data_IF_036695065165
#
_entry.id   IF_036695065165
#
_cell.length_a   1.000
_cell.length_b   1.000
_cell.length_c   1.000
_cell.angle_alpha   90.00
_cell.angle_beta   90.00
_cell.angle_gamma   90.00
#
_symmetry.space_group_name_H-M   'P 1'
#
loop_
_entity.id
_entity.type
_entity.pdbx_description
1 polymer ?
#
# COMPACT_ATOMS: atom_id res chain seq x y z
N UNK A 1 17.70 6.24 2.04
CA UNK A 1 17.05 6.97 3.58
C UNK A 1 15.97 5.81 4.03
N UNK A 2 15.75 5.18 5.22
CA UNK A 2 14.57 4.34 5.97
C UNK A 2 13.52 5.68 5.40
N UNK A 3 12.07 4.64 5.24
CA UNK A 3 10.66 5.55 5.38
C UNK A 3 10.30 6.17 6.69
N UNK A 4 9.98 7.58 6.56
CA UNK A 4 9.93 8.17 7.59
C UNK A 4 8.80 8.18 8.54
N UNK A 5 8.45 7.06 8.98
CA UNK A 5 7.14 6.76 9.62
C UNK A 5 7.39 5.37 11.33
N UNK A 6 6.17 5.52 11.43
CA UNK A 6 6.19 4.06 12.71
C UNK A 6 5.99 2.87 12.30
N UNK A 7 6.70 1.98 12.45
CA UNK A 7 6.58 0.97 12.00
C UNK A 7 5.46 0.21 11.81
N UNK A 8 4.65 -0.55 10.96
CA UNK A 8 3.42 -1.11 10.57
C UNK A 8 2.06 0.20 10.17
N UNK A 9 2.51 1.46 10.23
CA UNK A 9 1.91 2.65 9.97
C UNK A 9 1.86 2.52 8.45
N UNK A 10 1.22 3.48 8.01
CA UNK A 10 1.22 4.13 6.32
C UNK A 10 2.32 4.32 6.14
N UNK A 11 2.75 4.21 4.95
CA UNK A 11 4.18 4.76 4.21
C UNK A 11 3.48 6.56 3.58
N UNK A 12 4.58 7.06 4.31
CA UNK A 12 4.76 8.65 3.68
C UNK A 12 5.16 9.11 2.37
N UNK A 13 4.16 9.56 1.78
CA UNK A 13 4.71 9.74 0.02
C UNK A 13 4.52 11.35 0.30
N UNK A 14 4.03 12.64 0.74
CA UNK A 14 4.36 13.75 1.23
C UNK A 14 5.23 14.05 2.34
N UNK A 15 5.82 15.55 2.38
CA UNK A 15 6.07 16.15 3.78
C UNK A 15 5.23 15.95 5.05
N UNK A 16 3.79 16.39 4.34
CA UNK A 16 2.56 16.27 5.70
C UNK A 16 1.81 15.27 6.15
N UNK A 17 2.70 13.96 5.13
CA UNK A 17 2.13 12.42 5.77
C UNK A 17 3.38 12.09 7.24
N UNK A 18 4.48 12.84 6.98
CA UNK A 18 5.59 12.48 7.28
C UNK A 18 5.37 13.49 8.80
N UNK A 19 5.08 14.82 8.34
CA UNK A 19 4.73 15.84 9.96
C UNK A 19 3.91 15.08 10.48
N UNK A 20 2.92 14.95 10.04
CA UNK A 20 1.40 14.63 10.88
C UNK A 20 2.19 13.34 11.47
N UNK A 21 2.91 12.25 11.01
CA UNK A 21 3.49 10.80 11.63
C UNK A 21 4.44 11.35 13.01
N UNK A 22 5.56 12.01 12.42
CA UNK A 22 6.61 12.70 13.03
C UNK A 22 6.92 13.36 13.76
N UNK A 23 6.00 14.55 14.14
CA UNK A 23 5.41 16.04 14.52
C UNK A 23 6.86 15.57 16.10
N UNK A 24 7.27 16.22 16.76
CA UNK A 24 7.56 16.57 17.64
C UNK A 24 9.01 15.22 17.79
N UNK A 25 9.43 14.42 16.65
CA UNK A 25 10.51 13.42 16.75
C UNK A 25 11.69 13.49 16.06
N UNK A 26 11.85 14.74 15.06
CA UNK A 26 12.02 14.70 14.34
C UNK A 26 12.62 16.05 14.46
N UNK A 27 13.82 17.21 13.91
CA UNK A 27 14.05 18.47 14.52
C UNK A 27 13.87 19.12 12.72
N UNK A 28 13.67 18.42 11.48
CA UNK A 28 13.21 18.69 10.18
C UNK A 28 12.98 18.26 9.26
N UNK A 29 12.06 18.49 8.28
CA UNK A 29 11.79 17.65 7.38
C UNK A 29 11.99 18.51 5.83
N UNK A 30 12.59 18.16 4.80
CA UNK A 30 13.05 18.79 3.86
C UNK A 30 12.14 18.36 2.79
N UNK A 31 10.97 19.25 2.08
CA UNK A 31 9.78 18.88 1.47
C UNK A 31 10.71 18.97 -0.14
N UNK A 32 10.72 17.37 -0.67
CA UNK A 32 11.49 17.10 -2.04
C UNK A 32 10.06 17.13 -2.67
N UNK A 33 8.64 17.68 -2.62
CA UNK A 33 7.39 17.19 -3.36
C UNK A 33 6.82 16.06 -3.01
N UNK A 34 5.98 15.41 -3.52
CA UNK A 34 5.60 13.62 -3.60
C UNK A 34 6.54 12.67 -4.35
N UNK A 35 6.03 11.66 -3.58
CA UNK A 35 6.86 10.81 -4.52
C UNK A 35 6.09 10.36 -5.64
N UNK A 36 7.17 10.21 -6.94
CA UNK A 36 6.70 10.25 -8.25
C UNK A 36 5.79 8.77 -8.56
N UNK A 37 6.05 7.52 -7.54
CA UNK A 37 6.13 6.44 -7.89
C UNK A 37 5.06 5.33 -6.82
N UNK A 38 5.13 6.29 -5.57
CA UNK A 38 4.45 5.86 -4.73
C UNK A 38 4.50 4.51 -4.29
N UNK A 39 5.08 4.21 -4.77
CA UNK A 39 5.49 2.27 -3.82
C UNK A 39 6.70 1.99 -4.09
N UNK A 40 7.38 1.67 -3.08
CA UNK A 40 8.66 0.85 -2.43
C UNK A 40 8.90 0.37 -3.47
N UNK A 41 10.55 -0.29 -3.16
CA UNK A 41 10.94 -0.83 -4.85
C UNK A 41 10.89 -2.57 -5.21
N UNK A 42 10.54 -3.25 -5.43
CA UNK A 42 10.13 -4.60 -5.59
C UNK A 42 11.80 -5.17 -5.42
N UNK A 43 11.36 -6.17 -4.52
CA UNK A 43 12.32 -6.86 -4.17
C UNK A 43 12.93 -8.19 -4.48
N UNK A 44 13.65 -8.59 -5.08
CA UNK A 44 14.04 -9.81 -5.81
C UNK A 44 15.38 -10.43 -4.96
N UNK A 45 15.46 -11.96 -5.02
CA UNK A 45 16.10 -12.38 -4.32
C UNK A 45 17.06 -13.72 -4.93
N UNK A 46 18.04 -13.79 -5.12
CA UNK A 46 18.67 -14.94 -6.01
C UNK A 46 18.62 -16.44 -4.67
N UNK A 47 18.31 -17.13 -5.37
CA UNK A 47 18.30 -18.80 -4.37
C UNK A 47 18.85 -19.67 -6.17
N UNK A 48 19.89 -20.29 -5.37
CA UNK A 48 20.57 -21.48 -6.20
C UNK A 48 20.48 -20.89 -7.94
N UNK A 49 20.96 -19.24 -8.11
CA UNK A 49 20.63 -18.62 -9.63
C UNK A 49 19.32 -18.39 -9.87
N UNK A 50 17.81 -19.04 -9.38
CA UNK A 50 16.65 -19.16 -9.62
C UNK A 50 16.34 -17.91 -8.64
N UNK A 51 15.77 -16.29 -9.82
CA UNK A 51 14.89 -15.63 -9.17
C UNK A 51 13.64 -15.82 -8.64
N UNK A 52 13.48 -15.12 -7.09
CA UNK A 52 12.23 -15.13 -6.15
C UNK A 52 12.21 -13.62 -6.03
N UNK A 53 10.60 -13.78 -6.15
CA UNK A 53 10.12 -12.11 -6.05
C UNK A 53 9.66 -12.63 -4.50
N UNK A 54 10.71 -11.57 -3.10
CA UNK A 54 9.75 -11.39 -2.04
C UNK A 54 9.05 -9.97 -1.93
N UNK A 55 9.04 -9.05 -2.72
CA UNK A 55 8.12 -7.77 -2.43
C UNK A 55 7.80 -7.68 -3.93
N UNK A 56 6.74 -7.35 -4.38
CA UNK A 56 6.46 -6.61 -5.27
C UNK A 56 6.46 -5.00 -4.89
N UNK A 57 6.63 -4.33 -6.23
CA UNK A 57 7.34 -2.72 -5.71
C UNK A 57 7.03 -2.45 -6.89
N UNK A 58 7.51 -0.53 -6.88
CA UNK A 58 7.52 -0.09 -8.29
C UNK A 58 7.83 0.02 -9.45
N UNK A 59 8.68 -1.53 -9.44
CA UNK A 59 8.80 -1.81 -10.97
C UNK A 59 8.42 -2.93 -11.30
N UNK A 60 7.37 -3.73 -12.24
CA UNK A 60 6.35 -4.48 -12.21
C UNK A 60 7.84 -5.84 -13.18
N UNK A 61 6.77 -7.10 -12.09
CA UNK A 61 7.42 -8.29 -12.11
C UNK A 61 7.80 -8.56 -13.37
N UNK A 62 6.87 -8.26 -14.57
CA UNK A 62 6.59 -8.66 -16.11
C UNK A 62 7.74 -7.84 -16.90
N UNK A 63 8.28 -6.22 -16.37
CA UNK A 63 9.76 -5.84 -16.81
C UNK A 63 11.14 -6.76 -16.68
N UNK A 64 11.01 -6.91 -15.35
CA UNK A 64 11.94 -7.77 -14.89
C UNK A 64 12.46 -9.20 -15.44
N UNK A 65 11.05 -10.08 -15.62
CA UNK A 65 11.35 -11.04 -15.96
C UNK A 65 11.46 -11.10 -17.95
N UNK A 66 11.23 -10.11 -18.69
CA UNK A 66 11.68 -9.47 -19.99
C UNK A 66 12.93 -9.04 -20.05
N UNK A 67 13.88 -8.72 -18.91
CA UNK A 67 14.99 -8.04 -19.09
C UNK A 67 16.32 -9.26 -18.46
N UNK A 68 15.45 -9.98 -17.36
CA UNK A 68 16.33 -11.53 -17.24
C UNK A 68 16.05 -12.56 -18.44
N UNK A 69 14.66 -12.31 -19.28
CA UNK A 69 15.05 -13.60 -20.17
C UNK A 69 14.27 -14.49 -19.06
N UNK A 70 13.80 -14.87 -18.30
CA UNK A 70 13.36 -15.99 -17.94
C UNK A 70 12.33 -15.65 -16.14
N UNK A 71 11.71 -16.81 -16.38
CA UNK A 71 10.56 -16.63 -15.22
C UNK A 71 11.05 -16.28 -13.75
N UNK A 72 10.10 -15.77 -12.96
CA UNK A 72 10.72 -15.16 -11.75
C UNK A 72 9.52 -15.96 -10.83
N UNK A 73 9.84 -16.43 -9.88
CA UNK A 73 9.30 -17.63 -8.38
C UNK A 73 8.33 -16.57 -7.78
N UNK A 74 7.50 -16.41 -8.03
CA UNK A 74 6.77 -15.51 -7.03
C UNK A 74 5.85 -16.04 -5.20
N UNK A 75 6.38 -15.66 -4.56
CA UNK A 75 6.74 -16.47 -3.47
C UNK A 75 5.64 -15.31 -2.39
N UNK A 76 5.49 -14.45 -2.84
CA UNK A 76 4.18 -13.24 -2.22
C UNK A 76 3.01 -13.99 -1.66
N UNK A 77 2.92 -13.64 -0.59
CA UNK A 77 1.22 -14.78 -0.02
C UNK A 77 1.56 -16.40 0.79
N UNK A 78 2.97 -16.90 0.77
CA UNK A 78 3.12 -17.42 1.06
C UNK A 78 2.97 -17.30 2.69
N UNK A 79 2.77 -18.34 3.57
CA UNK A 79 2.87 -17.99 5.09
C UNK A 79 4.45 -18.16 5.21
N UNK A 80 5.33 -16.66 5.35
CA UNK A 80 6.59 -16.69 5.96
C UNK A 80 6.45 -16.62 7.46
N UNK A 81 6.85 -17.97 7.93
CA UNK A 81 7.10 -17.50 9.52
C UNK A 81 8.43 -16.45 9.82
N UNK A 82 8.03 -15.72 10.92
CA UNK A 82 8.67 -14.66 11.62
C UNK A 82 10.19 -14.81 11.50
N UNK A 83 10.52 -16.26 11.94
CA UNK A 83 11.36 -16.97 11.79
C UNK A 83 12.65 -16.24 10.44
N UNK A 84 12.00 -16.33 9.17
CA UNK A 84 12.16 -16.63 8.00
C UNK A 84 11.86 -15.03 7.03
N UNK A 85 11.91 -13.97 7.68
CA UNK A 85 11.61 -12.92 7.39
C UNK A 85 12.96 -12.02 6.50
N UNK A 86 13.06 -12.10 5.35
CA UNK A 86 13.78 -11.63 4.58
C UNK A 86 14.32 -10.15 4.19
N UNK A 87 12.69 -9.49 4.17
CA UNK A 87 13.23 -8.23 3.07
C UNK A 87 12.63 -7.45 4.52
N UNK A 88 12.26 -6.36 3.96
CA UNK A 88 11.14 -5.19 4.83
C UNK A 88 9.55 -5.28 4.33
N UNK A 89 8.75 -5.05 5.25
CA UNK A 89 7.43 -5.61 4.35
C UNK A 89 6.75 -6.91 4.26
N UNK A 90 7.57 -7.63 4.75
CA UNK A 90 7.47 -8.83 5.03
C UNK A 90 6.46 -9.32 5.99
N UNK A 91 6.03 -8.18 7.17
CA UNK A 91 5.37 -8.50 8.18
C UNK A 91 3.64 -8.86 7.37
N UNK A 92 2.80 -9.49 8.01
CA UNK A 92 1.06 -9.87 7.82
C UNK A 92 0.62 -8.50 7.72
N UNK A 93 1.09 -7.90 8.76
CA UNK A 93 -0.04 -6.60 9.44
C UNK A 93 1.29 -5.39 9.05
N UNK A 94 1.06 -4.74 7.69
CA UNK A 94 1.60 -3.60 7.37
C UNK A 94 1.17 -2.25 6.90
N UNK A 95 1.53 -1.57 6.81
CA UNK A 95 0.84 -0.16 5.92
C UNK A 95 -0.78 0.02 6.73
N UNK A 96 -1.09 -0.52 7.69
CA UNK A 96 -1.89 -0.04 8.01
C UNK A 96 -2.84 1.04 8.51
N UNK A 97 -3.63 1.69 7.97
CA UNK A 97 -4.19 2.72 8.43
C UNK A 97 -5.36 2.34 9.73
N UNK A 98 -5.83 3.76 10.35
CA UNK A 98 -6.41 3.79 11.80
C UNK A 98 -7.66 3.08 11.22
N UNK A 99 -8.24 3.07 9.76
CA UNK A 99 -9.85 2.88 9.76
C UNK A 99 -9.78 1.06 9.42
N UNK A 100 -10.33 0.20 9.05
CA UNK A 100 -10.69 -0.67 9.12
C UNK A 100 -10.87 -1.13 7.27
N UNK A 101 -10.01 -1.69 6.71
CA UNK A 101 -10.41 -1.93 4.89
C UNK A 101 -11.30 -3.01 5.02
N UNK A 102 -12.16 -3.14 4.10
CA UNK A 102 -12.79 -4.29 3.14
C UNK A 102 -12.18 -4.09 1.89
N UNK A 103 -11.95 -5.03 1.23
CA UNK A 103 -10.99 -5.20 -0.23
C UNK A 103 -12.32 -5.64 -1.09
N UNK A 104 -12.00 -5.23 -1.94
CA UNK A 104 -12.33 -6.36 -3.67
C UNK A 104 -14.23 -5.58 -3.63
N UNK A 105 -14.56 -4.41 -3.56
CA UNK A 105 -16.26 -3.93 -3.33
C UNK A 105 -16.47 -3.22 -3.97
N UNK A 106 -17.02 -3.66 -4.88
CA UNK A 106 -17.43 -2.37 -6.05
C UNK A 106 -19.08 -1.47 -5.51
N UNK A 107 -19.53 -1.71 -4.70
CA UNK A 107 -20.48 -0.81 -4.11
C UNK A 107 -20.53 -0.69 -2.03
N UNK A 108 -19.89 0.48 -1.99
CA UNK A 108 -19.62 0.42 -0.53
C UNK A 108 -20.69 1.06 -0.22
N UNK A 109 -21.28 0.78 1.21
CA UNK A 109 -21.90 0.55 1.87
C UNK A 109 -21.99 2.25 2.46
N UNK A 110 -23.30 2.94 3.16
CA UNK A 110 -23.31 4.51 3.32
C UNK A 110 -22.75 4.89 4.31
N UNK A 111 -22.22 3.78 5.17
CA UNK A 111 -21.51 3.78 6.78
C UNK A 111 -20.10 3.59 6.21
N UNK A 112 -19.59 3.57 4.72
CA UNK A 112 -18.45 3.39 4.70
C UNK A 112 -17.64 4.80 3.78
N UNK A 113 -16.19 4.84 3.99
CA UNK A 113 -15.61 5.65 2.82
C UNK A 113 -15.12 4.57 1.91
N UNK A 114 -14.57 5.32 0.49
CA UNK A 114 -14.57 4.29 -0.96
C UNK A 114 -13.22 4.63 -1.09
N UNK A 115 -12.38 3.48 -1.09
CA UNK A 115 -11.16 4.11 -2.06
C UNK A 115 -11.35 3.41 -3.16
N UNK A 116 -11.68 4.31 -4.72
CA UNK A 116 -12.29 3.95 -5.65
C UNK A 116 -10.88 3.58 -6.91
N UNK A 117 -11.09 2.82 -7.61
CA UNK A 117 -10.43 2.72 -9.06
C UNK A 117 -11.37 2.37 -10.18
N UNK A 118 -10.90 3.11 -11.09
CA UNK A 118 -11.92 3.22 -12.08
C UNK A 118 -13.74 4.08 -12.06
N UNK A 119 -14.57 4.33 -12.75
CA UNK A 119 -15.59 4.89 -12.05
C UNK A 119 -16.24 4.63 -10.34
N UNK A 120 -16.45 5.77 -10.09
CA UNK A 120 -16.59 6.09 -9.15
C UNK A 120 -18.55 5.40 -9.08
N UNK A 121 -18.77 4.72 -7.77
CA UNK A 121 -19.87 4.05 -7.56
C UNK A 121 -21.15 6.09 -7.57
N UNK A 122 -22.51 6.23 -7.45
CA UNK A 122 -22.96 7.72 -7.15
C UNK A 122 -22.97 7.24 -5.59
N UNK A 123 -23.17 8.54 -5.07
CA UNK A 123 -23.54 8.91 -4.11
C UNK A 123 -22.39 8.60 -2.73
N UNK A 124 -21.38 7.75 -2.99
CA UNK A 124 -20.26 7.41 -2.78
C UNK A 124 -19.14 8.65 -1.93
N UNK A 125 -18.80 8.30 -0.78
CA UNK A 125 -18.03 9.58 -0.18
C UNK A 125 -16.61 8.58 -0.29
N UNK A 126 -15.58 9.46 -0.50
CA UNK A 126 -14.17 9.00 -1.00
C UNK A 126 -13.43 9.01 -1.67
N UNK A 127 -12.34 9.03 -2.23
CA UNK A 127 -10.96 9.19 -2.92
C UNK A 127 -10.85 7.92 -4.40
N UNK A 128 -10.40 8.38 -5.29
CA UNK A 128 -10.27 7.34 -6.55
C UNK A 128 -9.06 7.88 -6.74
N UNK A 129 -8.64 6.48 -6.88
CA UNK A 129 -7.22 6.19 -6.99
C UNK A 129 -6.57 6.91 -8.63
N UNK A 130 -7.21 6.31 -9.65
CA UNK A 130 -7.82 6.75 -11.14
C UNK A 130 -8.98 6.69 -11.61
N UNK A 131 -9.21 7.40 -11.87
CA UNK A 131 -10.58 7.56 -12.54
C UNK A 131 -10.87 6.86 -14.16
N UNK A 132 -9.34 6.85 -14.71
CA UNK A 132 -9.14 5.90 -16.23
C UNK A 132 -8.77 4.86 -15.61
N UNK A 133 -8.63 4.22 -14.65
CA UNK A 133 -7.82 2.51 -14.31
C UNK A 133 -6.52 2.72 -14.98
N UNK A 134 -6.02 3.76 -14.47
CA UNK A 134 -4.39 3.17 -14.57
C UNK A 134 -3.76 3.14 -13.27
N UNK A 135 -2.83 2.03 -13.82
CA UNK A 135 -2.27 1.70 -12.20
C UNK A 135 -0.88 2.53 -11.90
N UNK A 136 -0.80 3.18 -13.02
CA UNK A 136 0.55 4.03 -12.80
C UNK A 136 0.33 5.42 -11.54
N UNK A 137 -0.97 5.79 -12.27
CA UNK A 137 -1.89 6.86 -11.45
C UNK A 137 -2.07 6.54 -9.87
N UNK A 138 -2.69 5.01 -9.79
CA UNK A 138 -3.53 4.37 -8.61
C UNK A 138 -1.63 4.11 -7.43
N UNK A 139 -0.60 3.63 -8.45
CA UNK A 139 0.19 3.41 -7.39
C UNK A 139 0.88 4.84 -6.71
N UNK A 140 1.00 5.53 -7.59
CA UNK A 140 1.54 7.20 -6.67
C UNK A 140 0.84 7.58 -5.79
N UNK A 141 -0.93 7.18 -6.13
CA UNK A 141 -1.80 8.17 -4.93
C UNK A 141 -2.04 7.55 -3.82
N UNK A 142 -1.63 5.61 -3.48
CA UNK A 142 -2.43 4.60 -2.95
C UNK A 142 -2.34 5.49 -1.53
N UNK A 143 -0.81 5.38 -0.93
CA UNK A 143 -0.46 5.82 0.45
C UNK A 143 -1.17 7.74 0.72
N UNK A 144 -1.26 8.00 0.10
CA UNK A 144 -1.61 9.23 -0.07
C UNK A 144 -3.11 9.69 0.54
N UNK A 145 -3.76 8.71 -0.51
CA UNK A 145 -5.13 8.84 -0.32
C UNK A 145 -5.52 8.02 1.17
N UNK A 146 -5.05 7.04 1.33
CA UNK A 146 -5.20 6.23 2.76
C UNK A 146 -5.00 7.24 3.82
N UNK A 147 -3.53 8.10 3.42
CA UNK A 147 -3.65 8.87 5.10
C UNK A 147 -4.87 9.88 4.78
N UNK A 148 -5.45 10.21 3.28
CA UNK A 148 -6.31 11.47 3.46
C UNK A 148 -7.41 10.88 3.49
N UNK A 149 -7.91 9.51 3.41
CA UNK A 149 -9.22 9.02 4.00
C UNK A 149 -9.24 8.86 5.04
N UNK A 150 -8.13 8.39 5.70
CA UNK A 150 -8.19 8.28 7.56
C UNK A 150 -8.07 9.30 7.73
N UNK A 151 -7.87 10.77 7.88
CA UNK A 151 -8.41 12.17 7.81
C UNK A 151 -9.72 12.38 7.72
N UNK A 152 -10.63 12.18 6.59
CA UNK A 152 -11.96 12.56 6.36
C UNK A 152 -12.50 11.11 7.35
N UNK A 153 -12.19 10.14 7.41
CA UNK A 153 -13.18 8.97 8.42
C UNK A 153 -12.89 9.63 9.90
N UNK A 154 -11.93 9.75 10.06
CA UNK A 154 -11.92 10.60 11.56
C UNK A 154 -12.83 11.96 11.71
N UNK A 155 -13.11 12.75 10.51
CA UNK A 155 -14.07 13.45 10.48
C UNK A 155 -15.02 13.46 10.80
N UNK A 156 -15.80 12.14 10.26
CA UNK A 156 -17.13 12.11 9.80
C UNK A 156 -17.71 10.84 11.19
N UNK A 157 -16.32 10.94 11.77
CA UNK A 157 -16.89 9.52 12.78
C UNK A 157 -16.96 7.90 12.20
N UNK A 158 -16.54 7.79 10.69
CA UNK A 158 -16.47 6.61 10.41
C UNK A 158 -15.42 5.67 10.16
N UNK A 159 -14.97 4.47 10.53
CA UNK A 159 -14.10 3.56 11.02
C UNK A 159 -13.80 2.55 9.78
N UNK A 160 -14.61 2.65 8.42
CA UNK A 160 -14.35 1.73 8.01
C UNK A 160 -14.16 2.14 6.28
N UNK A 161 -13.27 1.79 5.49
CA UNK A 161 -13.01 1.95 4.16
C UNK A 161 -13.40 0.76 2.95
N UNK A 162 -14.50 0.86 2.43
CA UNK A 162 -14.11 -0.06 1.36
C UNK A 162 -13.55 0.40 0.06
N UNK A 163 -12.32 -0.83 -0.61
CA UNK A 163 -11.83 -0.44 -1.27
C UNK A 163 -12.24 -1.25 -2.99
N UNK A 164 -11.96 -0.56 -3.70
CA UNK A 164 -12.26 -1.35 -5.05
C UNK A 164 -11.39 -2.32 -5.35
N UNK A 165 -11.91 -3.40 -6.52
CA UNK A 165 -11.27 -3.89 -7.12
C UNK A 165 -9.97 -3.69 -7.41
N UNK A 166 -8.46 -4.12 -7.61
CA UNK A 166 -7.58 -3.39 -8.72
C UNK A 166 -6.91 -4.85 -9.04
N UNK A 167 -6.89 -4.90 -10.68
CA UNK A 167 -6.19 -5.80 -11.20
C UNK A 167 -5.34 -6.42 -10.74
N UNK A 168 -5.28 -7.30 -10.79
CA UNK A 168 -3.78 -8.19 -10.31
C UNK A 168 -2.65 -8.54 -11.08
N UNK A 169 -2.28 -7.64 -11.59
CA UNK A 169 -0.82 -7.65 -12.57
C UNK A 169 -0.03 -6.27 -13.03
N UNK A 170 0.94 -5.82 -13.31
CA UNK A 170 1.61 -4.92 -13.12
C UNK A 170 1.88 -4.56 -11.89
N UNK A 171 1.97 -2.98 -11.75
CA UNK A 171 1.80 -2.49 -10.63
C UNK A 171 0.41 -2.84 -9.58
N UNK A 172 -0.34 -3.00 -10.26
CA UNK A 172 -1.56 -3.80 -9.17
C UNK A 172 -0.80 -4.73 -8.77
N UNK A 173 -0.18 -5.70 -8.93
CA UNK A 173 -0.21 -6.45 -8.11
C UNK A 173 0.66 -6.19 -6.53
N UNK A 174 1.42 -4.44 -6.67
CA UNK A 174 2.22 -4.64 -5.77
C UNK A 174 1.01 -3.52 -4.77
N UNK A 175 0.16 -3.03 -5.39
CA UNK A 175 -0.98 -2.53 -5.01
C UNK A 175 -1.84 -3.43 -3.85
N UNK A 176 -1.84 -4.52 -4.33
CA UNK A 176 -3.06 -5.67 -3.73
C UNK A 176 -2.11 -6.06 -2.73
N UNK A 177 -0.87 -6.04 -2.96
CA UNK A 177 -0.07 -6.44 -1.56
C UNK A 177 -0.10 -5.97 -0.54
N UNK A 178 0.24 -3.91 -0.76
CA UNK A 178 -0.05 -2.88 0.34
C UNK A 178 -1.50 -3.28 0.77
N UNK A 179 -2.56 -3.55 0.17
CA UNK A 179 -3.46 -3.32 0.31
C UNK A 179 -3.97 -4.70 1.34
N UNK A 180 -3.47 -6.02 0.78
CA UNK A 180 -3.93 -7.02 1.74
C UNK A 180 -3.31 -6.69 2.84
N UNK A 181 -2.14 -5.94 3.06
CA UNK A 181 -1.41 -6.39 4.40
C UNK A 181 -1.32 -5.11 5.34
N UNK A 182 -2.18 -3.88 4.64
CA UNK A 182 -3.28 -2.67 5.61
C UNK A 182 -4.38 -3.41 6.04
N UNK A 183 -5.09 -4.59 5.37
CA UNK A 183 -6.21 -5.06 5.80
C UNK A 183 -6.07 -5.92 6.96
N UNK A 184 -5.28 -6.42 7.61
CA UNK A 184 -4.98 -6.79 8.31
C UNK A 184 -4.70 -6.19 9.95
N UNK A 185 -6.44 -6.47 10.67
CA UNK A 185 -5.61 -5.77 12.08
C UNK A 185 -4.55 -5.89 12.43
N UNK A 186 -3.81 -4.81 13.12
CA UNK A 186 -3.05 -4.85 14.07
C UNK A 186 -2.92 -5.65 14.99
N UNK A 187 -2.17 -6.92 15.45
CA UNK A 187 -2.21 -7.53 16.98
C UNK A 187 -1.60 -6.51 17.65
N UNK A 188 -2.39 -6.27 18.75
CA UNK A 188 -2.06 -5.18 20.38
C UNK A 188 -0.73 -6.05 20.71
N UNK A 189 0.36 -6.23 20.51
CA UNK A 189 1.35 -6.71 21.33
C UNK A 189 0.66 -6.06 23.25
N UNK A 190 0.29 -6.64 23.33
CA UNK A 190 0.15 -6.31 25.49
C UNK A 190 1.83 -5.99 25.53
N UNK A 191 2.22 -5.04 25.69
CA UNK A 191 3.20 -4.01 26.75
C UNK A 191 3.00 -5.22 28.23
#
# INVERSE_FOLDING_TARGET
>A
APSANISGNLTPTRASDVFSAMEGKISAILDGGSCPVGLESTIIKFSNSEPVLLRPGGIPIELIQETLGRQIKNLTGERILESQILSPGQLLSHYAPKSTLRLNVREPLISELYLGFGKMPRDCKGICLSNSSNLEEAAEKLFSSLHDLDKMAAALGINKIAVAPIPNRGLGLALNDRLKKASIPKIKQNQ
#
